data_IF_400998780442
#
_entry.id   IF_400998780442
#
_cell.length_a   1.000
_cell.length_b   1.000
_cell.length_c   1.000
_cell.angle_alpha   90.00
_cell.angle_beta   90.00
_cell.angle_gamma   90.00
#
_symmetry.space_group_name_H-M   'P 1'
#
loop_
_entity.id
_entity.type
_entity.pdbx_description
1 polymer ?
#
# COMPACT_ATOMS: atom_id res chain seq x y z
N UNK A 1 -7.95 -10.56 3.03
CA UNK A 1 -8.84 -10.76 1.52
C UNK A 1 -7.96 -10.24 0.51
N UNK A 2 -7.23 -8.81 0.67
CA UNK A 2 -6.52 -8.48 -0.11
C UNK A 2 -4.84 -9.61 -0.41
N UNK A 3 -4.41 -9.39 1.12
CA UNK A 3 -3.21 -10.62 1.07
C UNK A 3 -3.42 -11.78 0.16
N UNK A 4 -4.32 -12.18 0.48
CA UNK A 4 -4.92 -13.71 0.13
C UNK A 4 -4.91 -13.75 -1.53
N UNK A 5 -5.43 -12.17 -1.74
CA UNK A 5 -5.77 -12.31 -3.52
C UNK A 5 -3.93 -11.93 -4.08
N UNK A 6 -3.33 -10.99 -3.34
CA UNK A 6 -2.27 -11.19 -4.09
C UNK A 6 -0.95 -12.40 -3.58
N UNK A 7 -1.02 -12.97 -2.93
CA UNK A 7 -0.66 -14.28 -2.61
C UNK A 7 -1.08 -15.61 -3.47
N UNK A 8 -1.95 -15.44 -4.70
CA UNK A 8 -2.34 -16.27 -5.86
C UNK A 8 -1.20 -15.79 -6.66
N UNK A 9 -0.96 -14.40 -6.72
CA UNK A 9 -0.02 -14.45 -7.73
C UNK A 9 1.47 -14.27 -7.27
N UNK A 10 2.17 -13.93 -6.40
CA UNK A 10 3.06 -13.54 -5.74
C UNK A 10 3.61 -15.20 -4.96
N UNK A 11 2.98 -15.97 -5.26
CA UNK A 11 3.29 -17.39 -4.68
C UNK A 11 3.23 -17.37 -2.68
N UNK A 12 3.53 -18.27 -2.09
CA UNK A 12 3.23 -18.46 -0.70
C UNK A 12 4.90 -18.72 -0.22
N UNK A 13 5.77 -18.68 -1.16
CA UNK A 13 7.13 -19.01 -0.36
C UNK A 13 7.34 -17.41 -0.16
N UNK A 14 7.16 -16.30 -0.53
CA UNK A 14 7.46 -14.89 -0.68
C UNK A 14 7.00 -14.42 0.23
N UNK A 15 5.23 -14.92 1.00
CA UNK A 15 4.53 -14.11 1.61
C UNK A 15 5.38 -13.72 3.20
N UNK A 16 6.17 -14.38 3.91
CA UNK A 16 6.67 -13.72 4.65
C UNK A 16 7.44 -12.73 4.81
N UNK A 17 8.61 -12.06 3.58
CA UNK A 17 8.80 -11.34 3.47
C UNK A 17 8.15 -10.21 2.69
N UNK A 18 7.00 -9.86 2.42
CA UNK A 18 5.93 -9.49 1.09
C UNK A 18 5.23 -9.06 2.59
N UNK A 19 4.58 -9.73 3.92
CA UNK A 19 4.06 -9.29 5.02
C UNK A 19 4.77 -8.12 5.08
N UNK A 20 6.27 -8.66 5.63
CA UNK A 20 7.04 -7.64 6.64
C UNK A 20 7.09 -6.35 6.01
N UNK A 21 7.83 -6.08 4.58
CA UNK A 21 7.27 -5.15 3.79
C UNK A 21 6.35 -4.40 4.01
N UNK A 22 5.02 -4.97 3.57
CA UNK A 22 3.91 -4.29 3.55
C UNK A 22 3.45 -4.01 5.02
N UNK A 23 3.78 -4.38 6.24
CA UNK A 23 3.92 -4.26 7.31
C UNK A 23 4.25 -2.89 7.72
N UNK A 24 5.63 -2.81 7.46
CA UNK A 24 6.50 -1.70 7.45
C UNK A 24 5.73 -0.50 6.19
N UNK A 25 5.46 -0.76 5.09
CA UNK A 25 4.95 0.31 4.66
C UNK A 25 4.26 0.79 4.68
N UNK A 26 3.13 0.15 5.60
CA UNK A 26 1.78 0.16 6.62
C UNK A 26 1.71 1.28 7.12
N UNK A 27 3.10 0.89 8.16
CA UNK A 27 3.55 1.39 9.96
C UNK A 27 3.26 3.25 8.97
N UNK A 28 4.55 3.18 8.42
CA UNK A 28 4.53 4.42 7.90
C UNK A 28 3.56 5.19 7.11
N UNK A 29 3.18 5.14 6.28
CA UNK A 29 1.71 5.38 5.77
C UNK A 29 1.02 6.08 6.98
N UNK A 30 0.53 5.32 8.03
CA UNK A 30 -0.27 4.94 9.04
C UNK A 30 0.60 6.59 9.84
N UNK A 31 1.66 6.42 9.85
CA UNK A 31 2.32 7.81 10.79
C UNK A 31 2.33 8.77 9.98
N UNK A 32 2.77 8.60 8.63
CA UNK A 32 2.20 9.76 7.90
C UNK A 32 0.56 10.56 7.72
N UNK A 33 -0.55 9.69 7.71
CA UNK A 33 -1.72 10.11 7.59
C UNK A 33 -1.88 10.67 9.07
N UNK A 34 -1.57 9.80 10.58
CA UNK A 34 -1.40 10.87 11.63
C UNK A 34 -1.01 12.01 11.61
N UNK A 35 0.16 12.07 11.19
CA UNK A 35 0.54 13.45 11.01
C UNK A 35 -0.04 14.42 10.30
N UNK A 36 -0.37 14.19 9.22
CA UNK A 36 -0.95 14.70 7.99
C UNK A 36 -2.34 15.21 8.72
N UNK A 37 -3.42 14.05 9.58
CA UNK A 37 -4.49 14.86 10.15
C UNK A 37 -4.00 15.50 11.57
N UNK A 38 -2.95 16.00 11.88
CA UNK A 38 -2.81 16.51 13.34
C UNK A 38 -2.72 18.23 12.55
N UNK A 39 -1.96 18.53 11.11
CA UNK A 39 -1.81 19.63 10.93
C UNK A 39 -3.18 20.29 10.44
N UNK A 40 -3.14 21.59 10.48
CA UNK A 40 -4.14 22.39 10.50
C UNK A 40 -4.58 22.61 8.73
N UNK A 41 -5.27 22.10 8.14
CA UNK A 41 -5.52 21.39 6.44
C UNK A 41 -5.78 23.34 6.06
N UNK A 42 -5.32 23.94 4.84
CA UNK A 42 -5.45 25.32 4.64
C UNK A 42 -6.84 24.79 3.16
N UNK A 43 -7.57 26.41 3.01
CA UNK A 43 -8.78 26.22 3.01
C UNK A 43 -9.26 26.01 1.07
N UNK A 44 -7.91 25.78 0.67
CA UNK A 44 -7.93 25.28 -0.78
C UNK A 44 -7.94 23.39 -1.19
N UNK A 45 -7.02 22.85 0.11
CA UNK A 45 -7.14 21.70 -0.33
C UNK A 45 -8.51 20.87 0.57
N UNK A 46 -9.27 21.65 0.94
CA UNK A 46 -10.62 21.42 1.79
C UNK A 46 -11.49 21.48 0.56
N UNK A 47 -11.54 22.08 -0.11
CA UNK A 47 -12.31 21.81 -1.59
C UNK A 47 -12.16 20.55 -2.62
N UNK A 48 -11.06 19.60 -1.83
CA UNK A 48 -10.80 18.68 -2.59
C UNK A 48 -11.26 17.61 -1.87
N UNK A 49 -12.91 16.79 -1.86
CA UNK A 49 -13.67 15.93 -1.35
C UNK A 49 -12.67 14.34 -1.19
N UNK A 50 -11.47 14.33 -2.36
CA UNK A 50 -10.78 13.15 -1.51
C UNK A 50 -9.67 13.60 -0.29
N UNK A 51 -9.25 14.71 -0.05
CA UNK A 51 -8.58 15.48 0.44
C UNK A 51 -9.15 15.85 1.81
N UNK A 52 -10.22 16.03 1.71
CA UNK A 52 -11.26 16.29 3.11
C UNK A 52 -11.41 14.92 3.95
N UNK A 53 -11.47 13.73 2.94
CA UNK A 53 -11.64 12.69 3.53
C UNK A 53 -10.91 11.91 4.21
N UNK A 54 -9.33 11.85 3.25
CA UNK A 54 -7.84 11.37 3.98
C UNK A 54 -7.92 12.40 5.07
N UNK A 55 -8.28 13.57 5.34
CA UNK A 55 -8.01 14.22 6.54
C UNK A 55 -8.80 14.06 7.72
N UNK A 56 -10.07 13.51 7.51
CA UNK A 56 -11.31 12.99 8.57
C UNK A 56 -10.54 12.17 9.13
N UNK A 57 -10.33 12.39 10.72
CA UNK A 57 -10.45 11.23 11.65
C UNK A 57 -10.96 9.74 11.68
N UNK A 58 -12.28 9.98 11.21
CA UNK A 58 -13.58 9.29 11.02
C UNK A 58 -13.09 7.89 9.85
N UNK A 59 -12.69 8.45 8.96
CA UNK A 59 -11.61 7.79 7.93
C UNK A 59 -10.65 6.32 8.10
N UNK A 60 -10.77 5.59 7.22
CA UNK A 60 -9.67 4.38 7.78
C UNK A 60 -8.12 4.74 6.98
N UNK A 61 -7.22 4.57 7.12
CA UNK A 61 -6.33 4.87 6.60
C UNK A 61 -6.18 3.72 5.46
N UNK A 62 -5.72 4.28 4.38
CA UNK A 62 -5.86 3.53 2.85
C UNK A 62 -5.00 2.80 2.65
N UNK A 63 -4.66 1.41 3.37
CA UNK A 63 -3.86 0.19 3.73
C UNK A 63 -3.74 -0.12 2.16
N UNK A 64 -4.06 -0.15 1.40
CA UNK A 64 -4.28 -1.09 -0.42
C UNK A 64 -2.46 -0.10 -0.75
N UNK A 65 -2.69 0.99 -0.77
CA UNK A 65 -1.01 1.64 -0.92
C UNK A 65 0.02 0.86 -0.45
N UNK A 66 -0.28 0.59 0.72
CA UNK A 66 0.98 -0.17 1.19
C UNK A 66 0.89 -1.55 0.77
N UNK A 67 0.26 -2.01 0.97
CA UNK A 67 -0.27 -3.40 0.12
C UNK A 67 0.69 -3.45 -1.27
N UNK A 68 -0.01 -2.67 -2.21
CA UNK A 68 0.40 -2.27 -3.55
C UNK A 68 1.73 -1.96 -3.59
N UNK A 69 2.49 -1.17 -2.76
CA UNK A 69 4.16 -1.03 -2.73
C UNK A 69 4.60 -2.08 -1.98
N UNK A 70 4.28 -3.27 -1.06
CA UNK A 70 4.61 -4.30 -0.91
C UNK A 70 4.87 -5.20 -2.17
N UNK A 71 3.71 -5.45 -2.53
CA UNK A 71 3.70 -6.10 -3.99
C UNK A 71 4.22 -5.45 -5.25
N UNK A 72 4.52 -4.71 -5.29
CA UNK A 72 5.61 -4.23 -6.27
C UNK A 72 6.87 -4.39 -6.10
N UNK A 73 7.35 -4.74 -4.86
CA UNK A 73 8.92 -4.80 -4.74
C UNK A 73 9.27 -5.87 -4.78
N UNK A 74 8.13 -6.81 -4.69
CA UNK A 74 8.32 -8.54 -4.59
C UNK A 74 7.96 -8.97 -5.67
N UNK A 75 7.24 -8.12 -6.27
CA UNK A 75 6.98 -8.99 -7.81
C UNK A 75 7.83 -9.33 -8.48
N UNK A 76 9.03 -8.37 -8.83
CA UNK A 76 9.99 -8.71 -9.86
C UNK A 76 11.14 -10.10 -9.30
N UNK A 77 11.09 -10.60 -8.12
CA UNK A 77 10.99 -11.72 -7.63
C UNK A 77 10.26 -13.03 -7.98
N UNK A 78 8.95 -12.64 -8.45
CA UNK A 78 8.06 -14.06 -8.73
C UNK A 78 8.59 -14.85 -10.19
N UNK A 79 7.92 -15.82 -10.31
CA UNK A 79 8.33 -16.67 -11.14
C UNK A 79 7.55 -16.14 -12.65
N UNK A 80 6.59 -15.34 -12.40
CA UNK A 80 6.12 -15.07 -13.63
C UNK A 80 6.47 -13.53 -14.23
N UNK A 81 7.35 -12.57 -13.38
CA UNK A 81 8.03 -11.95 -13.78
C UNK A 81 9.12 -12.73 -14.51
N UNK A 82 10.10 -13.95 -14.37
CA UNK A 82 10.57 -14.40 -15.03
C UNK A 82 11.01 -15.24 -16.08
N UNK A 83 9.32 -15.63 -16.17
CA UNK A 83 8.63 -15.86 -17.16
C UNK A 83 8.38 -15.51 -18.51
N UNK A 84 7.72 -14.21 -18.06
CA UNK A 84 7.57 -12.98 -19.00
C UNK A 84 8.89 -12.62 -19.73
N UNK A 85 10.26 -12.36 -18.69
CA UNK A 85 11.41 -11.91 -19.19
C UNK A 85 12.08 -12.47 -20.13
N UNK A 86 11.54 -14.10 -20.01
CA UNK A 86 12.04 -15.42 -21.40
C UNK A 86 11.42 -15.34 -22.25
N UNK A 87 10.06 -14.70 -22.25
CA UNK A 87 8.86 -14.67 -23.43
C UNK A 87 9.61 -13.80 -24.35
N UNK A 88 10.19 -12.76 -24.29
CA UNK A 88 10.86 -11.76 -25.38
C UNK A 88 12.28 -12.19 -25.96
#
# INVERSE_FOLDING_TARGET
>A
KFVAATMLWVGMSDLLVYLLLASVFGGILTLLVLAFRSLPLPLFMLRQDWIARLHDRKEGIPYGVALAMGGLMVFPQTVWFEAAAHAV
#
